data_IF_479343181610
#
_entry.id   IF_479343181610
#
_cell.length_a   1.000
_cell.length_b   1.000
_cell.length_c   1.000
_cell.angle_alpha   90.00
_cell.angle_beta   90.00
_cell.angle_gamma   90.00
#
_symmetry.space_group_name_H-M   'P 1'
#
loop_
_entity.id
_entity.type
_entity.pdbx_description
1 polymer ?
#
# COMPACT_ATOMS: atom_id res chain seq x y z
N UNK A 1 26.47 -56.61 -11.06
CA UNK A 1 27.25 -55.37 -10.58
C UNK A 1 26.04 -54.35 -10.63
N UNK A 2 25.85 -54.35 -9.41
CA UNK A 2 24.35 -52.56 -9.37
C UNK A 2 25.66 -51.68 -8.92
N UNK A 3 25.65 -50.35 -9.99
CA UNK A 3 26.31 -49.89 -9.34
C UNK A 3 25.54 -48.73 -8.19
N UNK A 4 25.88 -48.72 -6.82
CA UNK A 4 25.28 -48.02 -6.02
C UNK A 4 25.54 -46.68 -5.97
N UNK A 5 24.76 -45.66 -6.18
CA UNK A 5 25.08 -44.45 -6.56
C UNK A 5 24.96 -43.71 -5.23
N UNK A 6 26.28 -43.56 -4.92
CA UNK A 6 26.90 -43.21 -3.68
C UNK A 6 26.29 -41.73 -4.34
N UNK A 7 25.39 -41.15 -3.17
CA UNK A 7 24.85 -39.65 -3.08
C UNK A 7 25.52 -39.43 -1.95
N UNK A 8 26.99 -37.84 -2.57
CA UNK A 8 27.51 -37.52 -1.59
C UNK A 8 27.01 -36.75 -0.94
N UNK A 9 26.66 -36.62 0.38
CA UNK A 9 26.13 -35.44 0.88
C UNK A 9 26.89 -34.07 0.85
N UNK A 10 25.73 -33.55 0.24
CA UNK A 10 26.55 -31.83 -0.08
C UNK A 10 27.37 -31.69 0.97
N UNK A 11 28.45 -30.89 0.91
CA UNK A 11 29.61 -30.65 2.06
C UNK A 11 29.70 -29.30 2.38
N UNK A 12 28.74 -29.76 3.65
CA UNK A 12 28.20 -28.28 4.53
C UNK A 12 28.79 -27.12 4.45
N UNK A 13 30.07 -27.24 4.36
CA UNK A 13 30.80 -25.48 4.30
C UNK A 13 30.33 -25.18 2.56
N UNK A 14 29.91 -26.20 1.79
CA UNK A 14 29.75 -25.37 0.63
C UNK A 14 28.28 -24.84 0.69
N UNK A 15 27.38 -25.47 1.19
CA UNK A 15 26.06 -25.19 1.12
C UNK A 15 26.12 -23.83 2.00
N UNK A 16 26.96 -23.66 3.21
CA UNK A 16 27.01 -22.69 4.03
C UNK A 16 27.36 -21.23 3.25
N UNK A 17 28.38 -21.35 2.35
CA UNK A 17 28.97 -20.66 1.60
C UNK A 17 27.89 -20.22 0.19
N UNK A 18 27.43 -21.37 -0.18
CA UNK A 18 26.55 -20.68 -1.30
C UNK A 18 25.41 -19.74 -0.77
N UNK A 19 25.04 -20.14 0.78
CA UNK A 19 23.96 -19.33 1.75
C UNK A 19 23.57 -18.11 1.57
N UNK A 20 25.66 -17.82 2.24
CA UNK A 20 25.97 -16.59 2.32
C UNK A 20 26.30 -15.68 0.94
N UNK A 21 26.89 -16.30 -0.10
CA UNK A 21 27.54 -15.66 -1.59
C UNK A 21 25.74 -14.76 -1.77
N UNK A 22 24.60 -15.69 -1.59
CA UNK A 22 23.20 -15.42 -2.44
C UNK A 22 22.90 -14.73 -1.63
N UNK A 23 23.08 -14.32 0.40
CA UNK A 23 22.30 -12.99 0.59
C UNK A 23 23.34 -11.85 0.33
N UNK A 24 24.65 -12.11 -0.27
CA UNK A 24 25.35 -10.74 -0.30
C UNK A 24 25.02 -10.10 -1.59
N UNK A 25 24.62 -11.14 -2.52
CA UNK A 25 24.20 -10.85 -4.00
C UNK A 25 22.78 -10.12 -3.49
N UNK A 26 21.80 -10.37 -3.10
CA UNK A 26 20.75 -10.15 -2.43
C UNK A 26 20.38 -8.54 -2.00
N UNK A 27 21.23 -8.53 -1.04
CA UNK A 27 21.29 -7.08 -0.38
C UNK A 27 22.15 -6.18 -1.32
N UNK A 28 23.65 -6.76 -2.29
CA UNK A 28 24.27 -5.61 -3.09
C UNK A 28 23.22 -5.16 -4.16
N UNK A 29 22.51 -6.32 -4.76
CA UNK A 29 20.98 -6.10 -5.87
C UNK A 29 20.38 -5.17 -5.39
N UNK A 30 19.75 -5.29 -4.14
CA UNK A 30 18.65 -4.48 -3.58
C UNK A 30 19.27 -3.09 -3.34
N UNK A 31 20.21 -3.09 -2.77
CA UNK A 31 21.12 -1.44 -2.82
C UNK A 31 20.71 -0.53 -4.03
N UNK A 32 21.81 -1.50 -5.24
CA UNK A 32 21.66 -0.91 -6.14
C UNK A 32 20.83 -0.42 -6.74
N UNK A 33 19.84 -1.20 -6.82
CA UNK A 33 17.82 -0.74 -7.47
C UNK A 33 17.40 -0.11 -6.91
N UNK A 34 17.20 0.24 -5.38
CA UNK A 34 17.22 1.65 -4.35
C UNK A 34 17.64 2.84 -4.81
N UNK A 35 19.25 2.30 -5.13
CA UNK A 35 19.86 3.70 -5.26
C UNK A 35 19.31 4.35 -6.56
N UNK A 36 18.90 3.17 -7.58
CA UNK A 36 18.87 4.18 -9.12
C UNK A 36 17.38 4.65 -9.20
N UNK A 37 16.22 3.55 -8.67
CA UNK A 37 15.14 4.13 -8.26
C UNK A 37 14.62 5.63 -7.53
N UNK A 38 15.58 5.25 -6.51
CA UNK A 38 15.29 7.05 -5.82
C UNK A 38 15.55 7.67 -7.14
N UNK A 39 17.54 7.56 -7.16
CA UNK A 39 17.72 8.92 -7.83
C UNK A 39 17.86 8.88 -9.17
N UNK A 40 16.69 7.91 -10.03
CA UNK A 40 15.96 8.33 -11.29
C UNK A 40 14.55 8.65 -11.05
N UNK A 41 14.08 8.26 -9.91
CA UNK A 41 12.51 9.26 -9.82
C UNK A 41 12.94 10.70 -9.18
N UNK A 42 13.72 11.37 -8.53
CA UNK A 42 14.27 12.70 -8.42
C UNK A 42 14.62 13.35 -9.29
N UNK A 43 15.17 12.56 -10.55
CA UNK A 43 15.61 13.56 -11.70
C UNK A 43 14.68 13.69 -12.65
N UNK A 44 13.68 12.89 -12.63
CA UNK A 44 12.40 12.74 -13.44
C UNK A 44 11.15 13.29 -12.79
N UNK A 45 11.43 14.49 -11.25
CA UNK A 45 10.45 14.93 -11.10
C UNK A 45 9.37 15.89 -11.92
N UNK A 46 8.08 16.11 -11.29
CA UNK A 46 7.48 16.96 -12.10
C UNK A 46 6.17 16.84 -11.25
N UNK A 47 5.85 17.93 -10.95
CA UNK A 47 4.31 18.09 -10.38
C UNK A 47 3.11 18.44 -11.15
N UNK A 48 1.96 17.46 -11.00
CA UNK A 48 0.84 17.27 -11.67
C UNK A 48 0.32 18.81 -11.36
N UNK A 49 -0.56 19.84 -12.12
CA UNK A 49 -1.31 20.28 -11.89
C UNK A 49 -2.68 20.38 -10.54
N UNK A 50 -3.04 19.09 -10.66
CA UNK A 50 -4.05 18.49 -10.09
C UNK A 50 -3.62 18.65 -8.45
N UNK A 51 -2.45 18.16 -8.32
CA UNK A 51 -1.81 18.82 -6.67
C UNK A 51 -1.85 20.09 -6.19
N UNK A 52 -2.05 21.11 -6.85
CA UNK A 52 -2.46 22.46 -6.34
C UNK A 52 -3.84 22.58 -5.83
N UNK A 53 -4.54 21.45 -5.95
CA UNK A 53 -5.81 21.25 -5.49
C UNK A 53 -5.26 21.04 -4.04
N UNK A 54 -4.85 19.82 -3.63
CA UNK A 54 -3.99 19.72 -2.48
C UNK A 54 -3.60 20.59 -1.92
N UNK A 55 -2.47 20.84 -2.49
CA UNK A 55 -1.68 22.11 -2.10
C UNK A 55 -2.57 23.40 -1.75
N UNK A 56 -3.48 23.58 -2.10
CA UNK A 56 -4.64 25.32 -1.67
C UNK A 56 -5.30 24.65 -0.42
N UNK A 57 -5.72 23.82 -0.44
CA UNK A 57 -6.56 23.18 0.96
C UNK A 57 -5.93 22.75 1.80
N UNK A 58 -4.35 22.70 1.84
CA UNK A 58 -3.35 22.59 3.10
C UNK A 58 -3.40 23.65 3.39
N UNK A 59 -2.74 25.16 2.73
CA UNK A 59 -2.57 26.25 2.64
C UNK A 59 -3.48 26.78 3.43
N UNK A 60 -4.89 26.84 2.78
CA UNK A 60 -6.13 27.52 3.72
C UNK A 60 -6.65 26.76 4.99
N UNK A 61 -6.38 25.95 5.15
CA UNK A 61 -6.61 25.18 6.62
C UNK A 61 -5.10 25.94 7.37
N UNK A 62 -3.94 25.81 7.11
CA UNK A 62 -2.53 26.55 7.77
C UNK A 62 -2.74 28.16 7.77
N UNK A 63 -3.84 28.77 6.51
CA UNK A 63 -4.12 30.19 6.92
C UNK A 63 -5.22 30.31 8.28
N UNK A 64 -5.95 29.24 8.63
CA UNK A 64 -6.88 29.10 9.69
C UNK A 64 -8.69 29.56 8.80
N UNK A 65 -8.37 29.66 7.35
CA UNK A 65 -9.52 29.72 6.74
C UNK A 65 -10.64 28.13 6.34
N UNK A 66 -9.62 26.95 7.03
CA UNK A 66 -10.08 25.86 7.18
C UNK A 66 -9.94 25.25 5.90
N UNK A 67 -10.28 23.57 5.61
CA UNK A 67 -10.20 22.85 4.38
C UNK A 67 -10.92 23.01 3.26
N UNK A 68 -10.78 24.51 2.78
CA UNK A 68 -11.59 25.16 1.62
C UNK A 68 -10.70 25.34 0.31
N UNK A 69 -11.41 25.48 -0.55
CA UNK A 69 -10.82 25.82 -1.81
C UNK A 69 -10.79 26.97 -2.01
N UNK A 70 -11.49 27.85 -1.89
CA UNK A 70 -12.37 29.47 -1.77
C UNK A 70 -13.10 29.56 -0.47
N UNK A 71 -12.58 30.83 0.53
CA UNK A 71 -12.86 31.16 1.98
C UNK A 71 -14.34 31.17 1.58
N UNK A 72 -15.12 30.68 3.00
CA UNK A 72 -16.40 30.67 3.15
C UNK A 72 -17.09 29.23 2.63
N UNK A 73 -16.79 28.94 1.10
CA UNK A 73 -17.10 27.34 0.20
C UNK A 73 -16.73 26.54 0.98
N UNK A 74 -17.99 25.82 1.82
CA UNK A 74 -17.49 24.69 2.21
C UNK A 74 -17.39 23.28 1.53
N UNK A 75 -16.74 23.07 0.21
CA UNK A 75 -17.50 22.30 -1.00
C UNK A 75 -15.85 21.03 -1.15
N UNK A 76 -15.73 20.07 -0.79
CA UNK A 76 -14.51 19.23 -1.24
C UNK A 76 -14.56 18.67 -2.20
N UNK A 77 -13.20 19.46 -3.10
CA UNK A 77 -12.41 19.34 -4.42
C UNK A 77 -11.53 18.19 -4.07
N UNK A 78 -10.85 17.85 -3.28
CA UNK A 78 -9.83 16.39 -3.32
C UNK A 78 -10.27 15.29 -3.21
N UNK A 79 -9.23 13.84 -2.87
CA UNK A 79 -9.81 13.15 -2.32
C UNK A 79 -8.92 12.08 -1.79
N UNK A 80 -7.86 12.89 -1.44
CA UNK A 80 -6.44 12.56 -0.49
C UNK A 80 -6.19 13.27 0.24
N UNK A 81 -7.40 12.95 1.61
CA UNK A 81 -7.23 13.76 2.51
C UNK A 81 -6.00 13.79 3.87
N UNK A 82 -5.62 12.24 3.57
CA UNK A 82 -4.41 12.16 4.41
C UNK A 82 -3.00 12.64 4.14
N UNK A 83 -2.97 12.50 2.44
CA UNK A 83 -2.04 13.28 1.84
C UNK A 83 -1.91 14.88 1.91
N UNK A 84 -3.19 15.36 2.01
CA UNK A 84 -3.39 17.02 2.31
C UNK A 84 -3.17 17.60 3.72
N UNK A 85 -3.45 16.58 4.75
CA UNK A 85 -3.01 16.67 5.94
C UNK A 85 -1.44 16.60 6.22
N UNK A 86 -1.04 15.70 5.42
CA UNK A 86 0.97 15.80 5.71
C UNK A 86 1.39 17.08 5.25
N UNK A 87 0.66 17.69 4.16
CA UNK A 87 1.06 18.61 3.76
C UNK A 87 0.87 20.38 4.21
N UNK A 88 0.01 20.18 5.37
CA UNK A 88 -0.24 21.27 6.50
C UNK A 88 1.22 22.15 6.81
N UNK A 89 1.70 21.45 7.53
CA UNK A 89 2.99 22.04 8.21
C UNK A 89 4.25 22.46 7.67
N UNK A 90 4.32 22.53 6.44
CA UNK A 90 4.62 23.14 5.31
C UNK A 90 4.56 24.29 5.18
N UNK A 91 3.08 24.42 5.06
CA UNK A 91 2.79 25.88 4.73
C UNK A 91 2.51 26.98 5.92
N UNK A 92 3.02 25.96 7.00
CA UNK A 92 3.14 26.91 8.21
C UNK A 92 4.60 27.48 8.62
N UNK A 93 5.41 26.82 8.54
CA UNK A 93 6.86 27.07 9.06
C UNK A 93 7.41 28.34 7.61
N UNK A 94 6.87 27.91 6.03
CA UNK A 94 7.59 28.47 4.82
C UNK A 94 8.95 28.60 5.25
N UNK A 95 9.39 27.23 5.83
CA UNK A 95 10.94 27.22 5.26
C UNK A 95 11.56 26.15 4.59
N UNK A 96 10.57 25.27 3.91
CA UNK A 96 10.53 24.35 2.97
C UNK A 96 9.76 24.72 1.97
N UNK A 97 9.56 24.84 0.54
CA UNK A 97 8.46 25.19 -0.48
C UNK A 97 7.70 23.20 -0.09
N UNK A 98 6.42 23.71 -0.42
CA UNK A 98 5.02 22.42 -0.28
C UNK A 98 5.42 21.61 -1.08
N UNK A 99 5.62 22.27 -2.31
CA UNK A 99 5.82 21.33 -3.59
C UNK A 99 7.37 20.37 -3.73
N UNK A 100 8.30 20.81 -2.44
CA UNK A 100 9.57 20.28 -2.21
C UNK A 100 9.16 19.29 -1.22
N UNK A 101 8.12 19.06 -0.29
CA UNK A 101 7.86 18.90 0.26
C UNK A 101 6.61 17.16 -0.38
N UNK A 102 5.94 17.73 -1.20
CA UNK A 102 5.31 16.25 -1.89
C UNK A 102 6.55 15.40 -3.17
N UNK A 103 7.20 16.27 -3.28
CA UNK A 103 8.67 15.33 -3.65
C UNK A 103 9.07 14.18 -2.76
N UNK A 104 9.57 15.41 -1.84
CA UNK A 104 10.01 14.56 -0.97
C UNK A 104 9.08 13.10 -0.13
N UNK A 105 7.89 13.52 0.17
CA UNK A 105 7.00 12.31 0.63
C UNK A 105 6.83 10.76 -0.53
N UNK A 106 6.87 11.41 -1.53
CA UNK A 106 6.29 10.38 -2.75
C UNK A 106 7.76 9.43 -2.71
N UNK A 107 8.88 9.97 -2.90
CA UNK A 107 10.32 9.12 -3.10
C UNK A 107 10.66 8.83 -1.60
N UNK A 108 10.33 8.92 -0.58
CA UNK A 108 10.12 8.23 0.62
C UNK A 108 9.43 7.18 0.74
N UNK A 109 8.19 7.53 0.31
CA UNK A 109 6.79 6.36 -0.18
C UNK A 109 7.52 5.33 -0.69
N UNK A 110 8.23 5.59 -2.19
CA UNK A 110 8.92 4.88 -2.96
C UNK A 110 10.09 3.93 -2.30
N UNK A 111 11.00 5.08 -1.56
CA UNK A 111 11.96 3.62 -1.00
C UNK A 111 10.83 2.83 -0.03
N UNK A 112 10.17 3.76 0.82
CA UNK A 112 9.50 2.61 1.94
C UNK A 112 9.01 1.24 1.19
N UNK A 113 8.21 0.99 0.09
CA UNK A 113 7.73 0.56 -0.95
C UNK A 113 9.15 -0.45 -1.53
N UNK A 114 9.83 -0.20 -1.69
CA UNK A 114 10.95 -0.66 -1.70
C UNK A 114 11.04 -1.77 -0.63
N UNK A 115 11.29 -1.05 0.37
CA UNK A 115 11.91 -2.07 1.77
C UNK A 115 11.26 -3.10 1.79
N UNK A 116 9.51 -2.68 1.71
CA UNK A 116 8.70 -3.88 2.11
C UNK A 116 8.65 -5.03 1.62
N UNK A 117 9.16 -4.75 0.12
CA UNK A 117 9.46 -5.62 -0.97
C UNK A 117 10.44 -6.61 -0.66
N UNK A 118 11.77 -6.35 -0.02
CA UNK A 118 12.65 -6.94 0.30
C UNK A 118 11.73 -7.64 1.32
N UNK A 119 11.56 -7.07 2.73
CA UNK A 119 10.84 -7.65 3.55
C UNK A 119 10.11 -8.71 3.45
N UNK A 120 8.92 -8.96 2.53
CA UNK A 120 8.06 -9.57 1.77
C UNK A 120 8.59 -11.69 1.02
N UNK A 121 9.80 -11.23 0.83
CA UNK A 121 10.42 -12.24 0.17
C UNK A 121 10.72 -13.39 1.27
N UNK A 122 10.44 -13.84 1.06
CA UNK A 122 10.48 -15.29 2.93
C UNK A 122 11.53 -16.38 1.68
N UNK A 123 11.80 -16.70 -0.01
CA UNK A 123 12.53 -17.06 -0.39
C UNK A 123 14.02 -16.58 -1.14
N UNK A 124 14.71 -17.15 -0.20
CA UNK A 124 16.12 -16.76 -0.50
C UNK A 124 17.06 -16.58 -2.10
N UNK A 125 16.22 -15.50 -2.75
CA UNK A 125 17.31 -15.64 -4.40
C UNK A 125 18.23 -14.97 -4.31
N UNK A 126 19.30 -15.48 -4.92
CA UNK A 126 20.09 -13.86 -5.75
C UNK A 126 19.80 -12.67 -6.13
N UNK A 127 18.85 -12.87 -6.70
CA UNK A 127 17.95 -11.61 -7.61
C UNK A 127 16.58 -11.29 -6.32
N UNK A 128 16.48 -10.09 -6.17
CA UNK A 128 15.32 -9.37 -5.16
C UNK A 128 14.33 -9.46 -6.47
N UNK A 129 13.61 -10.51 -7.04
CA UNK A 129 13.13 -10.16 -8.35
C UNK A 129 11.84 -9.25 -8.16
N UNK A 130 11.06 -9.40 -6.90
CA UNK A 130 9.61 -8.30 -6.86
C UNK A 130 10.12 -7.20 -7.05
N UNK A 131 11.52 -6.60 -6.18
CA UNK A 131 11.77 -5.63 -6.09
C UNK A 131 12.36 -4.87 -7.60
N UNK A 132 12.75 -5.69 -8.22
CA UNK A 132 13.68 -5.69 -9.84
C UNK A 132 12.17 -4.97 -11.11
N UNK A 133 11.21 -5.55 -10.54
CA UNK A 133 9.90 -6.04 -11.27
C UNK A 133 9.46 -4.00 -10.94
N UNK A 134 9.59 -4.00 -9.67
CA UNK A 134 8.84 -2.91 -8.90
C UNK A 134 9.90 -1.10 -9.64
N UNK A 135 11.10 -1.46 -8.82
CA UNK A 135 11.99 -0.47 -9.39
C UNK A 135 12.07 -0.56 -11.19
N UNK A 136 12.15 -1.27 -11.78
CA UNK A 136 12.33 -1.33 -13.43
C UNK A 136 11.18 -0.65 -14.24
N UNK A 137 10.09 -0.71 -13.43
CA UNK A 137 8.44 0.04 -14.37
C UNK A 137 9.52 0.89 -14.28
N UNK A 138 9.18 1.98 -15.38
CA UNK A 138 9.23 3.52 -15.53
C UNK A 138 8.04 4.11 -14.54
N UNK A 139 6.82 3.74 -14.94
CA UNK A 139 5.89 4.20 -14.62
C UNK A 139 5.52 4.27 -12.61
N UNK A 140 6.27 3.08 -12.29
CA UNK A 140 6.31 3.55 -10.75
C UNK A 140 7.53 4.36 -10.32
N UNK A 141 8.61 4.78 -10.88
CA UNK A 141 9.70 5.97 -10.96
C UNK A 141 9.47 7.26 -10.97
N UNK A 142 8.32 7.69 -12.26
CA UNK A 142 8.37 8.83 -12.90
C UNK A 142 6.90 9.01 -11.44
N UNK A 143 6.25 8.61 -11.75
CA UNK A 143 4.90 8.73 -10.76
C UNK A 143 5.34 9.20 -9.15
N UNK A 144 6.49 8.32 -8.70
CA UNK A 144 7.28 8.63 -7.36
C UNK A 144 7.31 10.16 -6.99
N UNK A 145 7.30 11.16 -7.78
CA UNK A 145 7.18 12.45 -7.36
C UNK A 145 6.14 13.44 -8.08
N UNK A 146 4.71 12.95 -8.37
CA UNK A 146 3.66 13.73 -9.27
C UNK A 146 3.15 14.79 -8.72
N UNK A 147 3.30 14.89 -7.15
CA UNK A 147 2.60 15.57 -6.10
C UNK A 147 0.96 14.86 -5.92
N UNK A 148 0.88 13.59 -6.27
CA UNK A 148 0.02 13.15 -5.51
C UNK A 148 0.26 12.40 -4.63
N UNK A 149 -0.93 11.37 -3.78
CA UNK A 149 -1.06 10.59 -2.79
C UNK A 149 -0.46 9.26 -3.36
N UNK A 150 -0.80 8.87 -4.85
CA UNK A 150 0.22 7.82 -5.46
C UNK A 150 0.93 6.74 -4.78
N UNK A 151 2.07 7.34 -4.47
CA UNK A 151 3.01 6.37 -3.98
C UNK A 151 3.26 6.21 -2.59
N UNK A 152 2.55 7.29 -2.15
CA UNK A 152 2.08 7.48 -0.77
C UNK A 152 0.73 6.06 -0.16
N UNK A 153 0.15 5.37 -1.25
CA UNK A 153 -0.94 5.16 -1.49
C UNK A 153 -0.39 3.40 -1.25
N UNK A 154 0.38 3.08 -2.52
CA UNK A 154 1.18 1.80 -2.97
C UNK A 154 1.74 1.83 -1.45
N UNK A 155 2.97 2.38 -0.98
CA UNK A 155 3.51 2.20 0.22
C UNK A 155 2.46 1.67 1.78
N UNK A 156 1.30 2.27 2.00
CA UNK A 156 0.55 1.72 2.65
C UNK A 156 -0.44 0.74 2.36
N UNK A 157 -0.54 0.21 1.64
CA UNK A 157 -1.25 -0.89 1.25
C UNK A 157 0.10 -2.53 1.37
N UNK A 158 1.12 -1.94 0.93
CA UNK A 158 1.98 -3.10 0.72
C UNK A 158 2.17 -3.04 2.23
N UNK A 159 2.55 -1.72 3.06
CA UNK A 159 2.90 -2.37 4.55
C UNK A 159 1.63 -2.74 5.42
N UNK A 160 1.01 -2.37 5.17
CA UNK A 160 -0.73 -2.68 6.12
C UNK A 160 -1.02 -4.51 5.87
N UNK A 161 -0.46 -4.93 4.56
CA UNK A 161 -0.34 -6.29 4.34
C UNK A 161 0.65 -7.20 4.72
N UNK A 162 1.59 -6.69 4.71
CA UNK A 162 2.82 -7.26 5.68
C UNK A 162 2.65 -7.71 7.30
N UNK A 163 2.20 -6.39 7.52
CA UNK A 163 1.56 -6.20 9.19
C UNK A 163 0.42 -7.13 9.21
N UNK A 164 -0.18 -7.25 8.45
CA UNK A 164 -1.26 -8.06 8.96
C UNK A 164 -0.87 -10.10 8.21
N UNK A 165 -0.36 -10.25 7.52
CA UNK A 165 0.01 -11.45 7.30
C UNK A 165 1.08 -12.00 7.94
N UNK A 166 2.31 -11.56 8.59
CA UNK A 166 3.44 -11.49 9.00
C UNK A 166 2.95 -11.66 10.59
N UNK A 167 2.06 -11.20 10.96
CA UNK A 167 1.67 -11.48 12.54
C UNK A 167 1.63 -12.76 12.92
N UNK A 168 2.23 -13.70 13.37
CA UNK A 168 1.74 -14.97 13.70
C UNK A 168 0.90 -15.11 14.93
N UNK A 169 0.56 -14.29 15.39
CA UNK A 169 -0.26 -14.12 16.90
C UNK A 169 -1.59 -13.21 16.73
N UNK A 170 -2.66 -13.97 17.25
CA UNK A 170 -3.86 -13.11 17.24
C UNK A 170 -3.57 -11.96 18.11
N UNK A 171 -2.43 -11.33 19.12
CA UNK A 171 -2.19 -10.70 19.96
C UNK A 171 -2.99 -9.34 19.11
N UNK A 172 -3.72 -8.52 19.41
CA UNK A 172 -4.55 -7.81 19.01
C UNK A 172 -2.74 -6.13 18.64
N UNK A 173 -2.02 -5.93 19.44
CA UNK A 173 -0.91 -5.12 19.83
C UNK A 173 -0.23 -5.19 18.14
N UNK A 174 0.17 -6.35 17.75
CA UNK A 174 0.61 -6.79 16.57
C UNK A 174 0.09 -6.41 15.13
N UNK A 175 -1.39 -6.45 15.18
CA UNK A 175 -2.71 -6.41 14.51
C UNK A 175 -2.63 -5.06 13.90
N UNK A 176 -2.36 -3.96 14.97
CA UNK A 176 -2.89 -2.60 15.18
C UNK A 176 -2.16 -1.92 14.19
N UNK A 177 -1.34 -2.18 13.72
CA UNK A 177 0.06 -1.19 12.33
C UNK A 177 -1.21 -1.56 11.24
N UNK A 178 -1.21 -2.86 11.64
CA UNK A 178 -1.86 -3.32 10.06
C UNK A 178 -3.00 -2.96 9.58
N UNK A 179 -4.04 -2.98 10.77
CA UNK A 179 -5.45 -1.92 10.94
C UNK A 179 -5.33 -0.57 10.77
N UNK A 180 -4.64 0.19 11.46
CA UNK A 180 -4.05 1.57 11.23
C UNK A 180 -3.71 2.21 9.87
N UNK A 181 -2.25 1.26 9.21
CA UNK A 181 -2.42 1.64 7.72
C UNK A 181 -3.53 1.16 6.91
N UNK A 182 -4.32 0.22 7.10
CA UNK A 182 -5.73 0.50 6.48
C UNK A 182 -6.48 1.14 6.28
N UNK A 183 -6.41 1.72 7.43
CA UNK A 183 -7.54 2.60 7.67
C UNK A 183 -6.99 3.89 6.99
N UNK A 184 -5.77 4.21 7.33
CA UNK A 184 -5.22 5.37 6.78
C UNK A 184 -5.39 5.44 5.18
N UNK A 185 -5.42 4.15 4.55
CA UNK A 185 -5.41 3.81 3.36
C UNK A 185 -6.92 4.53 2.64
N UNK A 186 -8.02 4.24 3.23
CA UNK A 186 -9.60 5.12 3.20
C UNK A 186 -9.00 6.31 3.39
N UNK A 187 -8.57 7.00 4.09
CA UNK A 187 -8.33 8.59 4.12
C UNK A 187 -7.44 9.21 3.22
N UNK A 188 -6.80 8.36 2.75
CA UNK A 188 -5.73 9.00 1.42
C UNK A 188 -6.10 8.63 0.61
N UNK A 189 -7.51 7.57 0.02
CA UNK A 189 -8.04 7.59 -1.59
C UNK A 189 -9.58 6.89 -0.77
N UNK A 190 -10.48 7.00 -1.63
CA UNK A 190 -11.53 6.23 -1.65
C UNK A 190 -11.73 4.97 -1.86
N UNK A 191 -10.63 4.61 -2.78
CA UNK A 191 -10.58 3.41 -3.43
C UNK A 191 -10.03 2.13 -2.08
N UNK A 192 -9.22 2.69 -1.45
CA UNK A 192 -9.15 2.01 -0.21
C UNK A 192 -10.16 1.57 0.80
N UNK A 193 -10.87 2.06 1.09
CA UNK A 193 -12.19 0.92 1.72
C UNK A 193 -12.48 -0.67 1.06
N UNK A 194 -11.56 -0.92 -0.07
CA UNK A 194 -11.66 -1.87 -0.17
C UNK A 194 -10.84 -2.95 0.25
N UNK A 195 -10.01 -2.48 0.38
CA UNK A 195 -8.89 -2.97 1.35
C UNK A 195 -8.71 -3.38 2.63
N UNK A 196 -9.58 -1.73 3.12
CA UNK A 196 -9.86 -1.93 4.25
C UNK A 196 -10.83 -3.22 4.87
N UNK A 197 -11.97 -3.24 4.01
CA UNK A 197 -12.70 -4.31 4.57
C UNK A 197 -12.32 -5.53 4.02
N UNK A 198 -11.47 -5.66 3.15
CA UNK A 198 -10.68 -7.31 3.30
C UNK A 198 -10.10 -7.32 4.37
N UNK A 199 -8.99 -6.38 4.75
CA UNK A 199 -8.35 -6.57 5.93
C UNK A 199 -9.52 -6.87 7.66
N UNK A 200 -10.12 -6.02 6.85
CA UNK A 200 -11.03 -6.74 8.54
C UNK A 200 -11.95 -8.48 8.68
N UNK A 201 -12.50 -8.46 7.06
CA UNK A 201 -12.57 -9.64 7.13
C UNK A 201 -11.51 -10.54 7.05
N UNK A 202 -10.65 -10.62 7.08
CA UNK A 202 -9.34 -11.33 7.03
C UNK A 202 -8.83 -11.64 8.68
N UNK A 203 -8.83 -10.54 9.34
CA UNK A 203 -8.60 -10.48 10.65
C UNK A 203 -9.75 -11.31 11.48
N UNK A 204 -11.11 -11.24 11.32
CA UNK A 204 -12.09 -11.54 11.80
C UNK A 204 -11.83 -13.50 11.22
N UNK A 205 -11.94 -13.91 10.00
CA UNK A 205 -11.61 -15.48 9.92
C UNK A 205 -9.98 -15.86 10.42
N UNK A 206 -9.23 -14.75 10.79
CA UNK A 206 -7.94 -15.49 11.83
C UNK A 206 -8.09 -15.96 13.20
N UNK A 207 -9.19 -15.18 13.46
CA UNK A 207 -9.78 -14.78 14.99
C UNK A 207 -10.38 -16.24 14.56
N UNK A 208 -11.66 -16.16 14.09
CA UNK A 208 -12.41 -17.64 13.91
C UNK A 208 -11.29 -19.13 14.24
N UNK A 209 -10.63 -18.72 13.25
CA UNK A 209 -9.19 -19.97 12.72
C UNK A 209 -8.96 -20.23 14.32
N UNK A 210 -8.34 -19.31 14.90
CA UNK A 210 -7.16 -19.59 16.30
C UNK A 210 -8.44 -20.21 17.38
N UNK A 211 -9.63 -19.18 17.80
CA UNK A 211 -10.22 -19.79 18.76
C UNK A 211 -10.90 -21.37 18.34
N UNK A 212 -10.60 -21.58 17.04
CA UNK A 212 -11.62 -23.39 16.92
C UNK A 212 -10.29 -24.07 17.56
N UNK A 213 -8.83 -23.78 17.33
CA UNK A 213 -8.08 -24.22 17.22
C UNK A 213 -7.43 -24.10 18.57
N UNK A 214 -7.25 -22.87 19.58
CA UNK A 214 -7.21 -22.99 20.95
C UNK A 214 -8.27 -22.55 21.49
N UNK A 215 -8.79 -23.02 22.69
CA UNK A 215 -9.47 -22.86 23.70
C UNK A 215 -9.41 -21.61 24.77
N UNK A 216 -8.72 -20.89 23.62
CA UNK A 216 -8.67 -19.48 24.29
C UNK A 216 -9.51 -18.34 24.19
N UNK A 217 -10.36 -18.36 25.69
CA UNK A 217 -11.61 -16.99 25.70
C UNK A 217 -10.84 -16.17 25.65
N UNK A 218 -11.65 -15.26 24.16
CA UNK A 218 -11.53 -13.89 23.85
C UNK A 218 -11.99 -12.92 25.23
N UNK A 219 -10.27 -12.53 25.90
CA UNK A 219 -10.45 -11.63 26.94
C UNK A 219 -10.73 -10.00 26.30
N UNK A 220 -11.37 -10.02 26.62
CA UNK A 220 -11.73 -8.01 26.90
C UNK A 220 -10.78 -7.47 27.16
N UNK A 221 -9.71 -7.18 26.48
CA UNK A 221 -8.58 -6.43 26.94
C UNK A 221 -8.44 -4.56 26.19
N UNK A 222 -8.10 -3.86 26.76
CA UNK A 222 -8.27 -2.27 25.98
C UNK A 222 -7.53 -2.44 24.98
N UNK A 223 -6.84 -3.76 24.32
CA UNK A 223 -6.18 -3.38 22.73
C UNK A 223 -7.27 -3.87 21.66
N UNK A 224 -8.30 -4.27 22.42
CA UNK A 224 -9.33 -4.81 21.29
C UNK A 224 -10.52 -3.11 21.24
N UNK A 225 -10.62 -2.71 22.17
CA UNK A 225 -10.96 -1.28 22.10
C UNK A 225 -10.03 -0.47 21.39
N UNK A 226 -8.78 -0.59 21.38
CA UNK A 226 -7.80 0.32 20.41
C UNK A 226 -8.02 0.06 18.81
N UNK A 227 -7.92 -1.45 18.69
CA UNK A 227 -8.28 -2.18 17.35
C UNK A 227 -9.50 -1.85 16.71
N UNK A 228 -10.67 -1.84 17.66
CA UNK A 228 -11.78 -1.38 17.21
C UNK A 228 -12.23 0.30 16.69
N UNK A 229 -11.61 1.03 17.62
CA UNK A 229 -11.09 2.53 17.36
C UNK A 229 -10.41 2.76 15.95
N UNK A 230 -9.72 1.73 15.98
CA UNK A 230 -8.66 2.08 14.73
C UNK A 230 -9.38 1.54 13.61
N UNK A 231 -9.88 0.44 13.29
CA UNK A 231 -10.89 0.42 12.54
C UNK A 231 -12.29 1.32 11.76
N UNK A 232 -12.79 1.94 13.24
CA UNK A 232 -13.42 2.63 12.97
C UNK A 232 -12.75 4.10 12.12
N UNK A 233 -11.63 4.36 12.05
CA UNK A 233 -11.29 5.32 11.92
C UNK A 233 -11.77 6.27 10.64
N UNK A 234 -11.87 5.40 9.73
CA UNK A 234 -12.63 5.58 8.44
C UNK A 234 -14.32 6.06 8.92
N UNK A 235 -14.78 5.52 9.40
CA UNK A 235 -16.07 5.98 9.65
C UNK A 235 -16.25 7.36 10.52
N UNK A 236 -15.34 7.64 11.69
CA UNK A 236 -15.54 8.86 11.86
C UNK A 236 -14.90 10.00 11.16
N UNK A 237 -14.15 9.37 10.43
CA UNK A 237 -13.68 10.61 9.23
C UNK A 237 -14.71 11.19 7.93
N UNK A 238 -15.51 9.75 7.54
CA UNK A 238 -17.12 10.02 6.92
C UNK A 238 -18.02 11.17 7.43
N UNK A 239 -17.99 10.71 9.23
CA UNK A 239 -18.96 11.30 9.92
C UNK A 239 -18.64 12.94 9.67
N UNK A 240 -17.37 13.40 9.92
CA UNK A 240 -16.52 14.32 9.82
C UNK A 240 -16.83 15.45 8.70
N UNK A 241 -16.71 14.29 7.93
CA UNK A 241 -16.97 14.89 6.13
C UNK A 241 -18.51 15.34 6.01
N UNK A 242 -18.94 14.38 5.98
CA UNK A 242 -20.52 14.72 6.03
C UNK A 242 -20.86 16.27 6.78
N UNK A 243 -20.19 16.11 8.02
CA UNK A 243 -21.08 17.57 8.46
C UNK A 243 -20.22 18.83 8.00
N UNK A 244 -19.18 18.93 7.82
CA UNK A 244 -18.09 20.16 7.30
C UNK A 244 -18.33 20.01 5.90
N UNK A 245 -18.55 19.33 4.66
CA UNK A 245 -19.06 19.30 3.49
C UNK A 245 -20.51 19.36 3.13
N UNK A 246 -21.43 18.81 3.92
CA UNK A 246 -22.88 18.09 3.64
C UNK A 246 -22.85 17.09 2.36
N UNK A 247 -22.17 16.82 2.20
CA UNK A 247 -21.90 15.95 0.95
C UNK A 247 -20.91 14.57 1.48
N UNK A 248 -21.57 12.97 0.94
CA UNK A 248 -20.68 11.87 1.41
C UNK A 248 -19.71 11.74 -0.04
N UNK A 249 -20.23 12.11 -1.18
CA UNK A 249 -19.34 12.08 -2.27
C UNK A 249 -18.46 13.28 -2.88
N UNK A 250 -17.23 13.54 -3.44
CA UNK A 250 -16.63 14.97 -3.41
C UNK A 250 -17.50 15.69 -4.46
N UNK A 251 -17.65 16.93 -4.60
CA UNK A 251 -17.89 17.54 -5.45
C UNK A 251 -17.68 17.10 -6.92
N UNK A 252 -16.26 16.83 -6.83
CA UNK A 252 -15.92 16.58 -8.32
C UNK A 252 -16.76 15.17 -8.88
N UNK A 253 -16.78 14.61 -8.10
CA UNK A 253 -17.95 13.69 -8.74
C UNK A 253 -19.37 13.89 -9.41
N UNK A 254 -19.64 14.81 -8.71
CA UNK A 254 -21.26 15.71 -9.24
C UNK A 254 -20.72 15.98 -10.45
N UNK A 255 -20.13 16.97 -10.27
CA UNK A 255 -19.22 18.43 -11.54
C UNK A 255 -18.97 17.32 -12.74
N UNK A 256 -18.30 15.99 -12.34
CA UNK A 256 -17.73 15.35 -13.34
C UNK A 256 -18.04 14.69 -14.45
N UNK A 257 -19.24 13.55 -13.62
CA UNK A 257 -19.79 12.24 -13.70
C UNK A 257 -21.15 12.70 -13.90
N UNK A 258 -22.58 13.91 -13.41
CA UNK A 258 -23.32 14.12 -13.38
C UNK A 258 -24.14 13.21 -12.19
N UNK A 259 -23.32 12.40 -11.31
CA UNK A 259 -23.72 11.43 -10.60
C UNK A 259 -23.92 10.01 -11.29
N UNK A 260 -23.87 9.70 -12.49
CA UNK A 260 -23.46 8.59 -13.25
C UNK A 260 -22.45 8.08 -13.24
N UNK A 261 -21.71 6.42 -12.62
CA UNK A 261 -20.72 5.82 -12.69
C UNK A 261 -20.07 5.58 -13.57
N UNK A 262 -20.73 5.48 -15.17
CA UNK A 262 -19.89 5.60 -16.01
C UNK A 262 -19.27 4.23 -16.03
N UNK A 263 -19.60 2.84 -16.22
CA UNK A 263 -19.12 1.86 -15.82
C UNK A 263 -18.61 1.45 -17.75
N UNK A 264 -19.40 1.63 -18.67
CA UNK A 264 -18.69 1.53 -19.80
C UNK A 264 -17.54 2.42 -19.92
N UNK A 265 -16.85 3.66 -19.75
CA UNK A 265 -15.75 4.30 -19.74
C UNK A 265 -14.70 3.35 -19.06
N UNK A 266 -15.35 2.82 -17.34
CA UNK A 266 -14.50 1.99 -17.03
C UNK A 266 -13.87 0.78 -17.36
N UNK A 267 -14.09 -0.07 -17.90
CA UNK A 267 -14.17 -1.04 -19.18
C UNK A 267 -13.15 -0.38 -19.91
N UNK A 268 -13.97 0.83 -20.65
CA UNK A 268 -12.15 0.64 -21.50
C UNK A 268 -10.97 1.44 -21.12
N UNK A 269 -11.44 2.24 -19.85
CA UNK A 269 -9.79 2.33 -19.10
C UNK A 269 -9.05 0.87 -18.52
N UNK A 270 -9.92 -0.20 -18.38
CA UNK A 270 -9.60 -1.46 -17.99
C UNK A 270 -8.79 -2.11 -18.76
N UNK A 271 -9.36 -1.47 -20.23
CA UNK A 271 -8.68 -2.60 -21.28
C UNK A 271 -7.50 -1.79 -21.99
N UNK A 272 -7.78 -0.55 -21.95
CA UNK A 272 -6.26 0.64 -21.99
C UNK A 272 -5.11 -0.27 -21.04
N UNK A 273 -5.47 -0.42 -19.94
CA UNK A 273 -4.62 -0.73 -18.88
C UNK A 273 -3.90 -2.11 -19.08
N UNK A 274 -5.14 -3.03 -19.50
CA UNK A 274 -4.25 -4.44 -20.06
C UNK A 274 -3.35 -3.98 -21.42
N UNK A 275 -3.64 -3.36 -22.04
CA UNK A 275 -3.19 -3.43 -23.54
C UNK A 275 -1.79 -2.80 -23.24
N UNK A 276 -1.59 -1.52 -22.26
CA UNK A 276 -0.43 -0.82 -21.96
C UNK A 276 0.45 -2.10 -20.66
N UNK A 277 -0.03 -2.82 -20.54
CA UNK A 277 0.43 -3.73 -19.12
C UNK A 277 0.43 -4.87 -19.32
N UNK A 278 0.32 -5.31 -20.86
CA UNK A 278 0.20 -6.77 -21.37
C UNK A 278 1.22 -7.67 -20.41
N UNK A 279 2.23 -7.36 -20.41
CA UNK A 279 3.07 -8.46 -19.85
C UNK A 279 2.76 -8.76 -18.36
N UNK A 280 1.68 -7.94 -17.17
CA UNK A 280 1.50 -8.15 -16.10
C UNK A 280 0.43 -9.57 -15.85
N UNK A 281 -0.52 -9.59 -17.36
CA UNK A 281 -1.40 -10.44 -17.77
C UNK A 281 -1.01 -11.80 -17.23
N UNK A 282 0.45 -12.37 -17.64
CA UNK A 282 0.97 -13.73 -17.63
C UNK A 282 1.13 -13.96 -15.71
N UNK A 283 1.45 -12.77 -15.26
CA UNK A 283 1.98 -12.66 -13.50
C UNK A 283 0.56 -13.11 -12.95
N UNK A 284 -0.12 -12.20 -13.38
CA UNK A 284 -1.64 -12.29 -12.70
C UNK A 284 -2.44 -13.77 -12.84
N UNK A 285 -2.40 -14.68 -13.81
CA UNK A 285 -2.42 -15.93 -14.11
C UNK A 285 -1.62 -17.18 -13.29
N UNK A 286 -0.48 -16.46 -13.46
CA UNK A 286 0.61 -17.21 -12.08
C UNK A 286 -0.39 -17.35 -11.13
N UNK A 287 -0.08 -15.95 -10.65
CA UNK A 287 -0.30 -15.51 -9.31
C UNK A 287 -1.53 -16.34 -8.79
N UNK A 288 -2.72 -16.00 -9.42
CA UNK A 288 -4.26 -17.00 -9.67
C UNK A 288 -3.87 -18.47 -9.13
N UNK A 289 -3.38 -18.92 -10.26
CA UNK A 289 -2.92 -20.58 -10.44
C UNK A 289 -2.05 -21.28 -9.45
N UNK A 290 -1.00 -20.52 -8.60
CA UNK A 290 -0.71 -20.22 -7.71
C UNK A 290 -1.19 -21.01 -6.19
N UNK A 291 -2.12 -19.82 -6.49
CA UNK A 291 -3.20 -19.32 -5.13
C UNK A 291 -3.80 -20.82 -5.09
N UNK A 292 -4.87 -21.12 -6.10
CA UNK A 292 -5.97 -21.86 -5.97
C UNK A 292 -5.07 -23.25 -6.19
N UNK A 293 -4.09 -23.43 -6.53
CA UNK A 293 -2.86 -24.99 -6.40
C UNK A 293 -2.72 -24.79 -4.72
N UNK A 294 -2.16 -23.55 -3.81
CA UNK A 294 -2.08 -23.60 -2.62
C UNK A 294 -3.62 -24.32 -1.66
N UNK A 295 -4.51 -23.96 -2.18
CA UNK A 295 -6.14 -24.64 -1.60
C UNK A 295 -5.99 -26.20 -1.97
N UNK A 296 -6.11 -26.63 -3.15
CA UNK A 296 -5.40 -28.17 -3.67
C UNK A 296 -4.86 -28.82 -2.46
N UNK A 297 -3.47 -28.64 -2.05
CA UNK A 297 -2.28 -28.86 -1.13
C UNK A 297 -2.66 -28.99 -0.01
N UNK A 298 -3.42 -28.35 0.32
CA UNK A 298 -4.17 -28.04 1.84
C UNK A 298 -5.55 -28.53 1.89
N UNK A 299 -5.89 -29.89 1.00
CA UNK A 299 -6.86 -30.22 1.14
C UNK A 299 -8.21 -29.80 1.66
N UNK A 300 -8.78 -28.31 1.24
CA UNK A 300 -10.03 -27.87 1.36
C UNK A 300 -11.12 -27.80 0.29
N UNK A 301 -10.16 -29.33 -0.98
CA UNK A 301 -11.34 -29.79 -1.62
C UNK A 301 -10.97 -31.19 -1.69
N UNK A 302 -11.53 -31.61 -1.20
CA UNK A 302 -11.93 -33.30 -1.60
C UNK A 302 -13.14 -33.13 -1.83
N UNK A 303 -13.08 -33.37 -3.16
CA UNK A 303 -14.27 -33.88 -3.90
C UNK A 303 -14.34 -35.18 -3.57
#
# INVERSE_FOLDING_TARGET
MKYKKTTLLPDIAYEKRNTILKRILYFAISVVLILFGVTTSYRMRWISDDAFISLRYAKNFADGKGLVFNEGEFVEGYTNFFWTILLIPFHLSNQIDPVEACYFFGILSFFGTCIYLILFCKKLSPIPFALSCFVLLYHNRIFATGGLETSLHGFILLSASYHLIYCRTTNFYKIIPGILLSSLSCLNRPDGILFHILAGIYIILKFLQESKSNHTNLRFDFSLVILCITYLLPVFYYIWKLEYYGNILPNTFYAKSGGSPRLTQGLIYLWYFLKMYYGMIPILGFVLVSFFGQFENNGFVKT
#
